data_IF_305053980610
#
_entry.id   IF_305053980610
#
_cell.length_a   1.000
_cell.length_b   1.000
_cell.length_c   1.000
_cell.angle_alpha   90.00
_cell.angle_beta   90.00
_cell.angle_gamma   90.00
#
_symmetry.space_group_name_H-M   'P 1'
#
loop_
_entity.id
_entity.type
_entity.pdbx_description
1 polymer ?
#
# COMPACT_ATOMS: atom_id res chain seq x y z
N UNK A 1 -26.06 -16.55 12.46
CA UNK A 1 -25.77 -16.68 12.00
C UNK A 1 -25.48 -15.59 11.90
N UNK A 2 -24.88 -15.55 12.01
CA UNK A 2 -23.77 -14.50 12.23
C UNK A 2 -23.44 -14.05 11.07
N UNK A 3 -23.70 -13.67 10.79
CA UNK A 3 -23.25 -12.42 10.32
C UNK A 3 -22.72 -12.87 8.77
N UNK A 4 -22.94 -13.76 9.12
CA UNK A 4 -22.44 -14.47 7.52
C UNK A 4 -22.88 -13.16 6.47
N UNK A 5 -22.60 -13.55 5.83
CA UNK A 5 -22.83 -13.46 4.57
C UNK A 5 -24.48 -13.29 3.83
N UNK A 6 -24.75 -12.42 4.64
CA UNK A 6 -26.46 -12.30 4.30
C UNK A 6 -26.35 -10.96 3.23
N UNK A 7 -25.50 -10.80 2.20
CA UNK A 7 -25.83 -10.14 1.12
C UNK A 7 -25.80 -11.19 0.16
N UNK A 8 -26.98 -10.64 -1.10
CA UNK A 8 -26.86 -11.06 -2.46
C UNK A 8 -25.50 -11.02 -3.26
N UNK A 9 -24.95 -11.70 -4.27
CA UNK A 9 -23.97 -11.62 -5.29
C UNK A 9 -24.01 -10.12 -5.48
N UNK A 10 -25.00 -9.66 -6.01
CA UNK A 10 -25.39 -8.29 -6.34
C UNK A 10 -24.74 -6.82 -5.22
N UNK A 11 -25.05 -7.50 -4.24
CA UNK A 11 -24.87 -6.75 -2.93
C UNK A 11 -23.65 -6.54 -2.48
N UNK A 12 -22.83 -7.73 -2.52
CA UNK A 12 -21.21 -8.22 -2.36
C UNK A 12 -20.54 -7.23 -3.01
N UNK A 13 -21.23 -7.57 -4.60
CA UNK A 13 -20.37 -6.84 -5.88
C UNK A 13 -20.09 -5.01 -5.54
N UNK A 14 -21.45 -4.73 -5.40
CA UNK A 14 -21.52 -3.35 -4.92
C UNK A 14 -20.76 -3.31 -4.25
N UNK A 15 -21.00 -3.61 -2.93
CA UNK A 15 -20.40 -3.29 -1.64
C UNK A 15 -18.81 -3.14 -1.82
N UNK A 16 -18.37 -4.32 -2.59
CA UNK A 16 -17.07 -4.20 -3.19
C UNK A 16 -16.29 -3.24 -3.99
N UNK A 17 -17.08 -2.72 -4.64
CA UNK A 17 -17.31 -1.55 -5.78
C UNK A 17 -16.54 -0.27 -4.99
N UNK A 18 -17.29 -0.08 -3.60
CA UNK A 18 -16.84 1.09 -2.81
C UNK A 18 -16.03 1.20 -2.04
N UNK A 19 -14.58 -0.07 -2.07
CA UNK A 19 -13.74 -0.05 -1.52
C UNK A 19 -12.91 1.14 -2.56
N UNK A 20 -12.12 1.67 -1.65
CA UNK A 20 -11.50 2.83 -2.13
C UNK A 20 -10.24 2.28 -2.47
N UNK A 21 -9.54 2.41 -3.87
CA UNK A 21 -8.23 2.05 -4.38
C UNK A 21 -7.47 3.60 -4.06
N UNK A 22 -8.02 4.43 -3.98
CA UNK A 22 -7.05 5.49 -3.49
C UNK A 22 -7.82 6.29 -2.19
N UNK A 23 -7.06 7.67 -1.35
CA UNK A 23 -7.42 7.90 -0.67
C UNK A 23 -8.14 7.08 0.68
N UNK A 24 -7.19 6.29 1.27
CA UNK A 24 -7.83 5.23 1.87
C UNK A 24 -7.12 5.95 3.52
N UNK A 25 -7.58 5.67 4.47
CA UNK A 25 -7.58 6.13 5.62
C UNK A 25 -5.74 5.74 5.74
N UNK A 26 -5.31 4.61 6.15
CA UNK A 26 -3.95 4.27 5.86
C UNK A 26 -3.52 5.42 4.83
N UNK A 27 -3.61 5.53 3.76
CA UNK A 27 -3.01 6.63 2.65
C UNK A 27 -2.84 7.48 3.46
N UNK A 28 -4.01 8.23 4.41
CA UNK A 28 -3.97 9.72 4.04
C UNK A 28 -3.14 9.83 5.41
N UNK A 29 -2.88 8.76 6.32
CA UNK A 29 -1.78 8.88 7.58
C UNK A 29 -0.79 9.45 7.16
N UNK A 30 0.00 8.26 6.43
CA UNK A 30 1.01 8.23 5.58
C UNK A 30 1.09 9.74 5.01
N UNK A 31 -0.12 10.23 4.32
CA UNK A 31 0.66 11.63 3.66
C UNK A 31 0.68 12.97 4.45
N UNK A 32 -0.39 12.59 5.71
CA UNK A 32 -0.23 13.94 6.84
C UNK A 32 0.96 13.76 7.59
N UNK A 33 1.75 12.78 8.01
CA UNK A 33 3.15 12.35 8.70
C UNK A 33 4.11 12.80 7.71
N UNK A 34 4.14 12.52 6.23
CA UNK A 34 5.06 13.05 5.50
C UNK A 34 5.48 14.38 5.26
N UNK A 35 4.25 15.29 5.39
CA UNK A 35 3.80 16.41 5.59
C UNK A 35 4.20 17.26 6.60
N UNK A 36 4.08 17.01 7.55
CA UNK A 36 4.64 17.29 8.56
C UNK A 36 6.16 16.94 9.09
N UNK A 37 6.61 16.18 8.24
CA UNK A 37 8.07 15.96 8.17
C UNK A 37 8.96 17.37 7.62
N UNK A 38 8.23 17.68 7.03
CA UNK A 38 8.57 19.06 5.39
C UNK A 38 8.87 18.41 4.23
N UNK A 39 8.20 17.34 3.85
CA UNK A 39 8.63 16.83 2.37
C UNK A 39 7.64 17.04 1.75
N UNK A 40 7.91 16.98 0.56
CA UNK A 40 6.66 17.57 -0.43
C UNK A 40 6.49 16.12 -1.64
N UNK A 41 5.78 15.93 -1.96
CA UNK A 41 4.63 14.97 -2.95
C UNK A 41 3.96 14.76 -3.67
N UNK A 42 3.94 14.05 -4.74
CA UNK A 42 2.70 14.21 -5.95
C UNK A 42 2.37 12.75 -5.39
N UNK A 43 0.97 12.71 -5.69
CA UNK A 43 0.26 11.38 -5.47
C UNK A 43 -0.16 10.62 -6.98
N UNK A 44 -0.56 9.64 -6.73
CA UNK A 44 -0.85 8.44 -7.68
C UNK A 44 -0.80 9.16 -8.87
N UNK A 45 0.82 9.32 -9.44
CA UNK A 45 1.09 9.73 -10.82
C UNK A 45 1.10 8.25 -11.70
N UNK A 46 0.39 8.76 -12.70
CA UNK A 46 -0.23 7.17 -14.36
C UNK A 46 0.65 7.00 -14.85
N UNK A 47 2.19 7.63 -14.67
CA UNK A 47 3.45 7.05 -15.60
C UNK A 47 4.28 6.59 -15.45
N UNK A 48 3.56 5.96 -13.46
CA UNK A 48 4.60 5.33 -12.97
C UNK A 48 3.96 3.84 -12.78
N UNK A 49 4.82 2.79 -12.90
CA UNK A 49 4.59 1.64 -12.84
C UNK A 49 3.40 1.46 -11.37
N UNK A 50 2.14 0.95 -11.45
CA UNK A 50 1.69 0.90 -10.35
C UNK A 50 0.86 1.26 -9.45
N UNK A 51 1.17 3.33 -10.15
CA UNK A 51 0.17 4.19 -9.44
C UNK A 51 0.84 4.81 -8.19
N UNK A 52 2.02 4.82 -7.83
CA UNK A 52 2.26 4.71 -6.57
C UNK A 52 1.36 5.90 -6.46
N UNK A 53 0.99 5.62 -4.30
CA UNK A 53 0.64 6.56 -3.34
C UNK A 53 0.81 7.98 -2.90
N UNK A 54 2.86 7.99 -3.12
CA UNK A 54 3.19 9.13 -3.03
C UNK A 54 4.64 9.16 -3.95
N UNK A 55 4.65 10.07 -4.55
CA UNK A 55 6.02 10.15 -5.29
C UNK A 55 6.78 11.51 -5.23
N UNK A 56 7.88 11.21 -5.06
CA UNK A 56 9.33 12.12 -4.62
C UNK A 56 9.82 12.06 -5.75
N UNK A 57 9.46 13.08 -6.93
CA UNK A 57 10.23 13.08 -7.91
C UNK A 57 11.32 13.53 -7.76
N UNK A 58 11.61 14.35 -7.75
CA UNK A 58 13.47 15.15 -7.52
C UNK A 58 14.04 13.83 -7.16
N UNK A 59 13.54 13.01 -5.98
CA UNK A 59 14.51 12.01 -5.27
C UNK A 59 14.64 10.70 -5.49
N UNK A 60 13.39 10.84 -6.65
CA UNK A 60 12.97 9.22 -7.56
C UNK A 60 13.12 8.15 -6.24
N UNK A 61 12.15 8.33 -5.21
CA UNK A 61 11.51 7.72 -4.49
C UNK A 61 9.93 7.75 -4.65
N UNK A 62 9.52 6.38 -4.01
CA UNK A 62 7.77 6.41 -4.01
C UNK A 62 7.91 5.79 -2.92
N UNK A 63 6.17 5.85 -2.38
CA UNK A 63 5.90 5.27 -1.12
C UNK A 63 4.50 4.71 -1.68
N UNK A 64 4.24 3.39 -1.25
CA UNK A 64 3.72 2.53 -1.56
C UNK A 64 2.80 1.89 0.13
N UNK A 65 1.43 2.46 -0.39
CA UNK A 65 0.88 2.22 1.15
C UNK A 65 -0.40 0.63 0.60
N UNK A 66 0.33 -0.19 1.30
CA UNK A 66 -0.62 -1.82 1.26
C UNK A 66 -1.54 -1.99 2.33
N UNK A 67 -3.10 -1.95 1.93
CA UNK A 67 -3.69 -2.10 2.96
C UNK A 67 -3.27 -4.18 3.14
N UNK A 68 -2.99 -4.83 4.09
CA UNK A 68 -2.55 -6.00 4.88
C UNK A 68 -3.47 -7.18 4.37
N UNK A 69 -4.69 -6.99 4.00
CA UNK A 69 -5.56 -8.18 3.44
C UNK A 69 -5.22 -8.05 2.14
N UNK A 70 -5.71 -7.15 1.29
CA UNK A 70 -5.42 -6.72 -0.14
C UNK A 70 -4.30 -7.69 -1.10
N UNK A 71 -3.30 -7.30 -0.37
CA UNK A 71 -1.98 -7.54 -0.89
C UNK A 71 -1.37 -8.88 0.01
N UNK A 72 -1.93 -9.11 0.54
CA UNK A 72 -1.54 -10.72 1.16
C UNK A 72 -0.29 -10.50 2.00
N UNK A 73 -0.35 -9.65 2.43
CA UNK A 73 0.61 -9.67 4.13
C UNK A 73 1.49 -10.71 4.60
N UNK A 74 2.00 -11.30 3.93
CA UNK A 74 2.72 -12.46 4.24
C UNK A 74 3.55 -12.68 6.06
N UNK A 75 3.21 -12.15 6.75
CA UNK A 75 3.69 -11.69 8.33
C UNK A 75 2.60 -12.70 9.16
N UNK A 76 2.85 -13.39 9.68
CA UNK A 76 2.15 -14.71 10.34
C UNK A 76 1.47 -14.16 11.75
N UNK A 77 1.86 -12.62 12.22
CA UNK A 77 1.31 -12.16 13.14
C UNK A 77 0.40 -11.06 12.89
N UNK A 78 0.41 -10.51 11.38
CA UNK A 78 -0.56 -9.50 10.84
C UNK A 78 -1.86 -10.27 11.21
N UNK A 79 -2.63 -9.74 11.91
CA UNK A 79 -4.57 -9.84 12.02
C UNK A 79 -4.99 -9.48 10.90
N UNK A 80 -4.59 -8.50 10.99
CA UNK A 80 -5.48 -7.76 8.95
C UNK A 80 -5.08 -8.52 8.20
N UNK A 81 -4.16 -9.12 7.55
CA UNK A 81 -4.12 -9.71 6.62
C UNK A 81 -4.68 -11.64 6.63
N UNK A 82 -5.26 -11.24 7.85
CA UNK A 82 -5.83 -12.96 8.06
C UNK A 82 -7.51 -13.17 6.70
N UNK A 83 -6.85 -14.29 5.75
CA UNK A 83 -7.99 -14.49 4.92
C UNK A 83 -8.89 -15.38 5.22
N UNK A 84 -10.31 -14.91 5.04
CA UNK A 84 -11.50 -15.69 6.01
C UNK A 84 -11.40 -17.14 5.62
N UNK A 85 -11.97 -18.07 6.36
CA UNK A 85 -11.99 -19.66 6.38
C UNK A 85 -12.80 -19.69 5.32
N UNK A 86 -13.70 -19.06 4.97
CA UNK A 86 -14.96 -19.26 3.83
C UNK A 86 -14.44 -18.97 2.41
N UNK A 87 -14.76 -19.33 1.41
CA UNK A 87 -14.29 -18.88 -0.23
C UNK A 87 -13.11 -18.52 -0.32
N UNK A 88 -12.65 -20.02 0.62
CA UNK A 88 -10.54 -19.99 -0.26
C UNK A 88 -10.42 -19.66 -1.37
N UNK A 89 -11.40 -20.49 -2.11
CA UNK A 89 -11.30 -20.65 -3.69
C UNK A 89 -11.71 -19.19 -4.53
N UNK A 90 -12.20 -18.57 -3.27
CA UNK A 90 -12.64 -17.11 -4.39
C UNK A 90 -11.37 -16.15 -4.34
N UNK A 91 -10.68 -16.53 -2.77
CA UNK A 91 -9.89 -15.38 -2.46
C UNK A 91 -8.32 -15.83 -2.80
N UNK A 92 -8.04 -17.03 -2.25
CA UNK A 92 -7.12 -17.16 -2.51
C UNK A 92 -5.99 -16.92 -4.25
N UNK A 93 -6.95 -17.24 -4.77
CA UNK A 93 -6.46 -17.34 -6.27
C UNK A 93 -6.26 -15.02 -6.83
N UNK A 94 -7.23 -15.22 -5.85
CA UNK A 94 -7.18 -13.05 -6.12
C UNK A 94 -5.69 -12.31 -5.67
N UNK A 95 -5.36 -12.91 -3.96
CA UNK A 95 -4.80 -12.52 -3.34
C UNK A 95 -3.31 -12.65 -3.93
N UNK A 96 -3.41 -14.19 -4.30
CA UNK A 96 -1.80 -14.93 -5.12
C UNK A 96 -1.72 -13.56 -6.39
N UNK A 97 -2.44 -13.49 -7.15
CA UNK A 97 -2.63 -12.24 -8.14
C UNK A 97 -2.14 -11.02 -7.82
N UNK A 98 -2.64 -10.48 -6.08
CA UNK A 98 -2.19 -9.23 -6.27
C UNK A 98 -0.64 -9.32 -5.50
N UNK A 99 -0.23 -10.67 -4.92
CA UNK A 99 1.04 -10.05 -5.06
C UNK A 99 2.16 -10.48 -5.74
N UNK A 100 1.62 -10.99 -7.15
CA UNK A 100 2.21 -10.71 -7.97
C UNK A 100 2.30 -9.82 -8.59
N UNK A 101 1.28 -9.17 -8.56
CA UNK A 101 1.43 -7.57 -9.32
C UNK A 101 2.27 -6.80 -8.18
N UNK A 102 2.47 -6.91 -7.09
CA UNK A 102 2.94 -6.15 -6.49
C UNK A 102 4.13 -6.38 -6.99
N UNK A 103 5.00 -7.53 -6.45
CA UNK A 103 6.36 -7.60 -6.63
C UNK A 103 6.67 -7.14 -8.19
N UNK A 104 5.53 -7.34 -9.32
CA UNK A 104 6.37 -6.81 -10.85
C UNK A 104 6.42 -5.09 -10.81
N UNK A 105 5.23 -4.73 -9.48
CA UNK A 105 5.21 -3.36 -10.14
C UNK A 105 6.93 -2.88 -9.32
N UNK A 106 7.30 -3.69 -7.89
CA UNK A 106 7.83 -3.24 -7.28
C UNK A 106 9.54 -3.08 -7.96
N UNK A 107 9.68 -4.62 -8.97
CA UNK A 107 10.48 -4.82 -10.14
C UNK A 107 10.74 -3.64 -11.06
N UNK A 108 9.70 -3.03 -11.45
CA UNK A 108 9.65 -2.78 -12.59
C UNK A 108 10.19 -0.73 -12.11
N UNK A 109 9.82 -0.15 -10.67
CA UNK A 109 10.23 0.70 -9.95
C UNK A 109 11.34 0.56 -10.28
N UNK A 110 12.51 -0.82 -9.96
CA UNK A 110 13.68 -0.57 -9.31
C UNK A 110 14.18 -0.39 -10.71
N UNK A 111 14.15 -1.09 -11.85
CA UNK A 111 14.56 -1.13 -13.47
C UNK A 111 14.53 0.12 -13.60
N UNK A 112 13.64 0.70 -13.44
CA UNK A 112 13.39 2.29 -14.21
C UNK A 112 14.30 3.55 -13.11
N UNK A 113 14.62 3.30 -11.90
CA UNK A 113 15.56 3.94 -11.16
C UNK A 113 15.07 4.58 -10.16
N UNK A 114 13.85 4.02 -9.78
CA UNK A 114 12.65 4.12 -8.55
C UNK A 114 13.15 3.79 -6.97
N UNK A 115 13.21 4.14 -6.12
CA UNK A 115 13.44 3.18 -5.07
C UNK A 115 12.35 3.17 -4.10
N UNK A 116 11.56 1.73 -3.85
CA UNK A 116 10.06 1.93 -3.38
C UNK A 116 10.26 1.52 -1.91
N UNK A 117 9.58 2.36 -0.99
CA UNK A 117 8.98 2.12 0.03
C UNK A 117 7.81 1.22 0.41
N UNK A 118 7.28 0.30 0.91
CA UNK A 118 6.17 -0.19 0.96
C UNK A 118 6.44 0.22 2.29
N UNK A 119 4.64 0.54 2.90
CA UNK A 119 3.90 0.75 4.13
C UNK A 119 2.79 -0.27 4.40
N UNK A 120 3.33 -1.25 5.20
CA UNK A 120 1.85 -2.10 5.76
C UNK A 120 0.88 -1.79 6.62
N UNK A 121 -0.69 -1.57 6.07
CA UNK A 121 -1.80 -1.20 7.33
C UNK A 121 -0.87 -1.67 8.56
N UNK A 122 -0.74 -2.48 8.88
CA UNK A 122 -0.59 -2.74 10.60
C UNK A 122 0.58 -2.08 10.69
N UNK A 123 1.57 -1.66 10.15
CA UNK A 123 2.49 -0.82 10.64
C UNK A 123 2.51 0.55 10.74
N UNK A 124 0.97 1.06 10.67
CA UNK A 124 1.13 2.18 10.56
C UNK A 124 0.65 2.81 12.46
N UNK A 125 0.56 1.85 13.09
CA UNK A 125 0.36 2.08 14.98
C UNK A 125 1.68 2.24 15.10
N UNK A 126 3.06 1.80 15.05
CA UNK A 126 4.35 2.53 15.18
C UNK A 126 4.98 3.93 14.24
N UNK A 127 4.50 4.91 14.65
CA UNK A 127 4.71 5.92 14.18
C UNK A 127 5.89 6.16 14.13
N UNK A 128 6.58 5.78 15.40
CA UNK A 128 8.23 6.22 15.47
C UNK A 128 9.11 5.52 14.32
N UNK A 129 8.90 4.79 14.19
CA UNK A 129 9.51 3.36 13.22
C UNK A 129 8.90 3.71 11.75
N UNK A 130 7.63 4.15 11.85
CA UNK A 130 7.15 4.95 9.86
C UNK A 130 8.49 5.95 9.98
N UNK A 131 8.09 7.00 10.71
CA UNK A 131 9.07 8.14 10.54
C UNK A 131 10.49 7.79 10.00
N UNK A 132 11.10 6.98 11.44
CA UNK A 132 12.27 6.57 10.78
C UNK A 132 12.38 5.97 8.93
N UNK A 133 11.60 5.03 9.25
CA UNK A 133 11.65 4.19 7.80
C UNK A 133 11.62 5.27 6.90
N UNK A 134 10.91 6.48 6.88
CA UNK A 134 10.62 7.54 5.61
C UNK A 134 11.68 8.24 5.90
N UNK A 135 11.79 8.53 6.70
CA UNK A 135 12.90 9.24 7.28
C UNK A 135 14.79 8.47 6.19
N UNK A 136 14.89 7.65 6.93
CA UNK A 136 15.60 6.62 5.58
C UNK A 136 15.54 7.11 4.10
N UNK A 137 14.48 6.62 3.75
CA UNK A 137 14.05 6.67 2.31
C UNK A 137 14.60 7.85 1.94
N UNK A 138 13.79 9.38 2.52
CA UNK A 138 13.93 10.39 2.08
C UNK A 138 14.80 10.90 2.34
N UNK A 139 16.05 11.22 3.56
CA UNK A 139 16.82 11.86 3.68
C UNK A 139 18.24 11.36 3.13
N UNK A 140 18.47 10.45 2.64
CA UNK A 140 19.60 9.43 1.91
C UNK A 140 19.81 10.22 0.92
N UNK A 141 19.06 10.85 0.33
CA UNK A 141 18.62 10.77 -1.28
C UNK A 141 19.08 13.27 -0.98
N UNK A 142 19.05 13.14 -0.01
CA UNK A 142 19.62 14.45 -0.31
C UNK A 142 21.06 14.94 -0.73
N UNK A 143 22.17 14.34 -1.11
CA UNK A 143 22.97 14.53 -1.55
C UNK A 143 23.26 14.50 -3.11
N UNK A 144 21.68 13.35 -3.38
CA UNK A 144 21.46 13.55 -4.56
C UNK A 144 20.72 14.52 -5.34
N UNK A 145 20.29 15.03 -4.76
CA UNK A 145 19.52 16.59 -4.93
C UNK A 145 19.84 17.75 -5.10
N UNK A 146 21.11 17.45 -4.85
CA UNK A 146 22.20 18.95 -5.81
C UNK A 146 22.73 18.93 -6.74
#
# INVERSE_FOLDING_TARGET
>A
MAGVDTLSPAQRSERMSRVRSRDTKPELLVRKLVHGMGYRYRLHRKDLPGKPDLVFGPRHKVILVHGCFWHGHNDPNCKLARAPKSRVEFWGPKLARNRERDREVERRLNESGWEALILWECELRDRAGLEQRMSCLLYTSDAADE
#
